data_IF_778004989856
#
_entry.id   IF_778004989856
#
_cell.length_a   1.000
_cell.length_b   1.000
_cell.length_c   1.000
_cell.angle_alpha   90.00
_cell.angle_beta   90.00
_cell.angle_gamma   90.00
#
_symmetry.space_group_name_H-M   'P 1'
#
loop_
_entity.id
_entity.type
_entity.pdbx_description
1 polymer ?
#
# COMPACT_ATOMS: atom_id res chain seq x y z
N UNK A 1 4.99 -15.02 -9.50
CA UNK A 1 4.37 -13.95 -9.18
C UNK A 1 2.57 -13.86 -9.50
N UNK A 2 2.21 -13.30 -9.05
CA UNK A 2 -0.01 -13.97 -9.31
C UNK A 2 -0.13 -12.62 -9.77
N UNK A 3 -0.83 -13.24 -11.18
CA UNK A 3 -1.98 -11.83 -12.06
C UNK A 3 -2.95 -11.36 -11.20
N UNK A 4 -3.09 -9.98 -11.16
CA UNK A 4 -4.01 -9.52 -10.55
C UNK A 4 -5.32 -9.68 -11.21
N UNK A 5 -6.79 -9.81 -10.87
CA UNK A 5 -8.15 -9.47 -11.56
C UNK A 5 -7.84 -7.81 -11.98
N UNK A 6 -8.75 -7.96 -12.76
CA UNK A 6 -8.86 -6.35 -13.31
C UNK A 6 -9.08 -5.29 -12.04
N UNK A 7 -10.34 -5.69 -11.24
CA UNK A 7 -10.87 -4.92 -9.91
C UNK A 7 -9.38 -4.92 -9.04
N UNK A 8 -9.27 -6.03 -8.74
CA UNK A 8 -7.67 -5.78 -7.74
C UNK A 8 -6.62 -4.97 -8.65
N UNK A 9 -6.48 -4.78 -9.90
CA UNK A 9 -5.73 -3.87 -10.14
C UNK A 9 -6.25 -2.00 -10.31
N UNK A 10 -7.59 -2.09 -10.29
CA UNK A 10 -8.03 -0.34 -9.83
C UNK A 10 -7.86 -0.02 -8.55
N UNK A 11 -8.34 -1.44 -7.67
CA UNK A 11 -7.78 -1.11 -6.26
C UNK A 11 -6.59 -0.90 -6.07
N UNK A 12 -5.71 -1.45 -6.23
CA UNK A 12 -4.14 -1.42 -6.21
C UNK A 12 -3.55 -0.11 -6.77
N UNK A 13 -4.39 0.26 -7.89
CA UNK A 13 -3.79 2.21 -8.61
C UNK A 13 -4.55 2.68 -7.25
N UNK A 14 -5.61 3.04 -7.08
CA UNK A 14 -6.05 3.46 -5.64
C UNK A 14 -5.29 4.10 -4.56
N UNK A 15 -4.74 2.14 -4.72
CA UNK A 15 -4.66 1.78 -3.15
C UNK A 15 -2.98 3.05 -3.10
N UNK A 16 -2.30 2.92 -3.98
CA UNK A 16 -1.43 3.68 -4.37
C UNK A 16 -1.13 5.04 -4.73
N UNK A 17 -2.20 5.53 -5.08
CA UNK A 17 -2.72 6.86 -5.14
C UNK A 17 -2.59 7.86 -3.36
N UNK A 18 -2.97 6.79 -2.35
CA UNK A 18 -3.55 7.14 -1.37
C UNK A 18 -2.27 6.86 -0.20
N UNK A 19 -2.86 6.67 0.63
CA UNK A 19 -1.42 6.72 1.76
C UNK A 19 -0.31 5.48 1.77
N UNK A 20 -1.00 4.30 1.43
CA UNK A 20 0.14 3.18 1.00
C UNK A 20 0.92 2.84 0.02
N UNK A 21 1.88 1.77 0.27
CA UNK A 21 3.09 1.71 -0.73
C UNK A 21 3.86 0.54 -1.26
N UNK A 22 4.41 0.60 -2.01
CA UNK A 22 4.94 -0.89 -2.40
C UNK A 22 6.38 -0.75 -1.58
N UNK A 23 6.67 -1.91 -0.89
CA UNK A 23 7.97 -2.50 -0.36
C UNK A 23 9.01 -1.83 -1.53
N UNK A 24 10.21 -0.84 -0.60
CA UNK A 24 11.41 -0.74 -1.79
C UNK A 24 12.37 -2.25 -2.07
N UNK A 25 12.45 -3.01 -1.03
CA UNK A 25 13.32 -4.43 -1.86
C UNK A 25 12.23 -5.58 -2.21
N UNK A 26 11.00 -5.46 -1.74
CA UNK A 26 10.22 -7.19 -1.59
C UNK A 26 9.22 -6.57 -2.93
N UNK A 27 8.92 -5.48 -3.40
CA UNK A 27 8.02 -5.76 -4.45
C UNK A 27 6.39 -6.07 -3.89
N UNK A 28 6.34 -5.86 -2.76
CA UNK A 28 4.96 -6.20 -2.40
C UNK A 28 3.97 -4.81 -1.87
N UNK A 29 2.73 -4.73 -1.62
CA UNK A 29 2.43 -3.71 -1.41
C UNK A 29 2.12 -3.88 0.12
N UNK A 30 1.75 -2.86 0.85
CA UNK A 30 2.87 -2.62 2.26
C UNK A 30 1.11 -1.58 2.25
N UNK A 31 0.21 -2.41 3.30
CA UNK A 31 -0.83 -1.36 3.78
C UNK A 31 -0.45 -0.92 5.06
N UNK A 32 -0.52 0.32 5.95
CA UNK A 32 0.02 0.70 7.42
C UNK A 32 -0.78 2.18 7.37
N UNK A 33 -2.23 1.85 8.00
CA UNK A 33 -2.99 2.88 8.25
C UNK A 33 -3.66 3.03 9.85
N UNK A 34 -3.99 4.38 10.11
CA UNK A 34 -4.41 4.47 11.25
C UNK A 34 -5.66 3.59 11.62
N UNK A 35 -5.54 3.31 13.26
CA UNK A 35 -7.05 2.32 13.49
C UNK A 35 -8.28 2.50 13.14
N UNK A 36 -8.33 3.85 13.24
CA UNK A 36 -9.83 4.18 12.92
C UNK A 36 -10.45 3.99 11.35
N UNK A 37 -9.40 3.80 10.31
CA UNK A 37 -9.78 3.05 9.09
C UNK A 37 -9.75 1.59 9.04
N UNK A 38 -10.09 0.80 9.86
CA UNK A 38 -10.22 -0.10 10.13
C UNK A 38 -10.99 -0.97 8.88
N UNK A 39 -12.43 -0.63 9.30
CA UNK A 39 -13.06 -1.04 7.82
C UNK A 39 -12.60 -1.45 6.55
N UNK A 40 -11.64 0.30 6.37
CA UNK A 40 -11.18 0.05 5.48
C UNK A 40 -10.24 -0.90 5.02
N UNK A 41 -9.43 -1.08 5.76
CA UNK A 41 -8.28 -1.87 5.86
C UNK A 41 -8.62 -3.34 5.63
N UNK A 42 -9.56 -3.85 6.26
CA UNK A 42 -10.05 -5.08 6.28
C UNK A 42 -10.75 -5.01 4.77
N UNK A 43 -11.48 -3.94 4.22
CA UNK A 43 -11.79 -4.58 3.01
C UNK A 43 -10.56 -4.40 2.10
N UNK A 44 -9.48 -3.78 1.79
CA UNK A 44 -8.74 -3.84 1.13
C UNK A 44 -7.83 -5.47 1.10
N UNK A 45 -7.81 -6.14 2.32
CA UNK A 45 -6.86 -7.25 3.13
C UNK A 45 -7.94 -8.26 2.41
N UNK A 46 -9.41 -8.26 2.25
CA UNK A 46 -10.46 -9.02 1.79
C UNK A 46 -9.82 -9.04 -0.33
N UNK A 47 -9.98 -8.05 -0.47
CA UNK A 47 -9.34 -7.60 -1.93
C UNK A 47 -8.12 -7.84 -2.13
N UNK A 48 -7.25 -8.49 -1.49
CA UNK A 48 -6.66 -9.06 -2.02
C UNK A 48 -6.09 -10.08 -1.17
N UNK A 49 -6.97 -10.46 -0.44
CA UNK A 49 -6.56 -12.22 0.00
C UNK A 49 -5.50 -13.03 -0.58
N UNK A 50 -5.61 -13.09 -1.68
CA UNK A 50 -5.10 -14.48 -2.64
C UNK A 50 -3.89 -14.10 -2.79
N UNK A 51 -3.08 -13.00 -2.08
CA UNK A 51 -1.90 -13.08 -2.05
C UNK A 51 -1.54 -11.78 -0.67
N UNK A 52 -2.65 -11.25 -0.19
CA UNK A 52 -2.18 -11.17 1.55
C UNK A 52 -1.50 -11.90 2.81
N UNK A 53 -0.35 -11.64 3.41
CA UNK A 53 -0.03 -11.95 4.26
C UNK A 53 -1.07 -12.12 5.49
N UNK A 54 -0.42 -12.13 6.91
CA UNK A 54 -0.99 -11.92 8.09
C UNK A 54 -1.99 -10.62 8.36
N UNK A 55 -3.27 -10.51 8.56
CA UNK A 55 -3.26 -8.69 8.84
C UNK A 55 -3.11 -8.38 10.21
N UNK A 56 -2.44 -7.61 10.74
CA UNK A 56 -2.05 -7.24 12.31
C UNK A 56 -2.83 -6.06 12.27
N UNK A 57 -4.19 -6.52 13.28
CA UNK A 57 -4.52 -5.36 14.03
C UNK A 57 -4.64 -4.52 14.94
N UNK A 58 -3.22 -4.69 15.43
CA UNK A 58 -2.47 -3.30 16.01
C UNK A 58 -1.25 -3.04 15.77
N UNK A 59 -0.41 -2.67 15.12
CA UNK A 59 0.92 -2.87 15.38
C UNK A 59 1.79 -1.80 15.97
N UNK A 60 1.52 -0.62 16.86
CA UNK A 60 2.36 -0.11 17.34
C UNK A 60 1.03 1.03 18.61
N UNK A 61 1.59 1.21 19.74
CA UNK A 61 1.13 2.35 20.46
C UNK A 61 2.31 2.97 20.58
N UNK A 62 2.61 4.34 19.52
CA UNK A 62 4.08 4.56 19.77
C UNK A 62 3.72 6.13 20.68
N UNK A 63 3.96 6.22 21.66
CA UNK A 63 3.82 7.29 22.95
C UNK A 63 4.89 8.34 22.32
N UNK A 64 3.69 9.33 21.69
CA UNK A 64 5.03 10.80 21.47
C UNK A 64 5.55 11.62 22.54
N UNK A 65 6.70 11.33 22.84
CA UNK A 65 7.07 11.30 24.28
C UNK A 65 6.87 13.05 24.76
N UNK A 66 6.58 14.09 23.37
CA UNK A 66 6.78 15.32 23.35
C UNK A 66 4.95 15.69 23.78
N UNK A 67 4.09 14.53 23.24
CA UNK A 67 2.52 14.93 22.95
C UNK A 67 1.57 13.90 23.94
N UNK A 68 2.24 13.01 24.59
CA UNK A 68 1.80 12.16 25.28
C UNK A 68 0.22 11.16 24.36
N UNK A 69 0.45 11.22 23.10
CA UNK A 69 -0.63 10.93 22.31
C UNK A 69 -0.23 9.78 21.68
N UNK A 70 -1.33 8.70 22.12
CA UNK A 70 -1.16 7.42 21.60
C UNK A 70 -1.41 7.44 20.68
N UNK A 71 -1.22 6.78 19.10
CA UNK A 71 -1.12 6.93 17.74
C UNK A 71 -1.35 5.34 18.19
N UNK A 72 -2.39 4.32 17.16
CA UNK A 72 -2.81 3.26 17.23
C UNK A 72 -2.69 2.82 15.04
N UNK A 73 -2.13 2.06 14.86
CA UNK A 73 -1.70 1.72 13.09
C UNK A 73 -2.89 -0.03 13.02
N UNK A 74 -3.22 -0.68 11.74
CA UNK A 74 -3.75 -0.99 11.15
C UNK A 74 -2.84 -1.54 10.11
N UNK A 75 -2.20 -2.91 10.12
CA UNK A 75 -1.15 -3.18 8.67
C UNK A 75 -1.06 -4.72 8.25
N UNK A 76 -1.71 -4.73 6.38
CA UNK A 76 -1.30 -5.91 6.19
C UNK A 76 0.00 -5.97 5.04
N UNK A 77 0.84 -6.97 4.82
CA UNK A 77 1.36 -6.30 3.06
C UNK A 77 1.05 -8.19 3.14
N UNK A 78 1.41 -8.24 1.08
CA UNK A 78 1.11 -9.30 0.64
C UNK A 78 2.60 -9.86 0.32
N UNK A 79 2.36 -11.38 0.46
CA UNK A 79 3.35 -12.09 0.94
C UNK A 79 3.65 -12.84 -0.75
N UNK A 80 2.80 -12.12 -1.63
CA UNK A 80 3.76 -12.59 -2.59
C UNK A 80 3.49 -11.20 -3.68
N UNK A 81 4.53 -10.86 -4.83
CA UNK A 81 4.57 -9.99 -5.31
C UNK A 81 3.24 -10.12 -6.87
N UNK A 82 2.41 -9.20 -7.11
CA UNK A 82 1.27 -8.84 -8.39
C UNK A 82 2.46 -8.85 -9.46
N UNK A 83 2.00 -9.61 -10.15
CA UNK A 83 2.95 -9.72 -11.47
C UNK A 83 3.40 -8.12 -12.05
N UNK A 84 2.29 -7.44 -11.97
CA UNK A 84 2.04 -5.77 -12.54
C UNK A 84 3.03 -4.83 -11.35
N UNK A 85 3.74 -5.25 -10.34
CA UNK A 85 4.20 -4.31 -9.42
C UNK A 85 5.49 -3.78 -9.53
N UNK A 86 6.34 -4.86 -10.65
CA UNK A 86 7.27 -3.86 -11.01
C UNK A 86 7.13 -2.70 -11.84
N UNK A 87 6.03 -2.73 -13.01
CA UNK A 87 5.15 -1.41 -13.69
C UNK A 87 4.76 -0.99 -12.65
N UNK A 88 3.76 -0.93 -11.53
CA UNK A 88 3.29 -0.18 -11.14
C UNK A 88 4.96 0.86 -9.96
N UNK A 89 5.57 -0.13 -9.71
CA UNK A 89 6.68 0.90 -9.03
C UNK A 89 7.27 1.74 -10.07
N UNK A 90 7.70 1.37 -11.27
CA UNK A 90 8.17 2.32 -12.36
C UNK A 90 7.77 3.74 -12.62
N UNK A 91 5.77 3.15 -12.50
CA UNK A 91 4.77 4.82 -12.24
C UNK A 91 5.15 5.44 -11.18
N UNK A 92 4.81 4.65 -10.12
CA UNK A 92 4.67 5.67 -9.00
C UNK A 92 5.66 6.00 -8.42
N UNK A 93 7.02 5.78 -8.50
CA UNK A 93 8.41 5.60 -7.78
C UNK A 93 8.98 6.19 -8.76
N UNK A 94 9.95 7.76 -8.42
CA UNK A 94 10.76 8.06 -8.96
C UNK A 94 12.01 8.50 -8.42
N UNK A 95 13.21 8.28 -8.73
CA UNK A 95 14.34 7.98 -8.08
C UNK A 95 15.27 10.20 -8.22
N UNK A 96 14.75 10.94 -6.92
CA UNK A 96 15.16 12.34 -6.69
C UNK A 96 16.58 12.40 -5.96
N UNK A 97 17.87 12.80 -6.20
CA UNK A 97 18.54 12.81 -5.66
C UNK A 97 19.17 11.92 -5.05
N UNK A 98 18.96 10.52 -5.32
CA UNK A 98 19.26 9.68 -4.75
C UNK A 98 18.10 9.08 -3.60
N UNK A 99 17.04 9.47 -3.51
CA UNK A 99 16.09 8.92 -2.73
C UNK A 99 15.08 8.82 -3.65
N UNK A 100 14.44 7.55 -3.26
CA UNK A 100 12.98 7.08 -4.02
C UNK A 100 11.80 7.17 -3.71
N UNK A 101 11.29 8.53 -4.20
CA UNK A 101 10.07 9.10 -3.96
C UNK A 101 9.23 8.90 -4.48
N UNK A 102 7.52 8.92 -3.93
CA UNK A 102 6.16 8.27 -4.75
C UNK A 102 5.80 9.28 -5.19
N UNK A 103 5.41 9.58 -6.25
CA UNK A 103 5.02 10.87 -7.09
C UNK A 103 3.47 10.21 -7.99
N UNK A 104 2.79 10.81 -8.32
CA UNK A 104 1.75 10.73 -9.67
C UNK A 104 2.22 10.90 -10.75
N UNK A 105 2.39 9.62 -11.47
CA UNK A 105 2.06 9.31 -12.87
C UNK A 105 1.83 10.93 -13.68
N UNK A 106 1.70 11.81 -14.54
CA UNK A 106 0.96 13.15 -15.03
C UNK A 106 0.01 11.97 -15.93
N UNK A 107 0.25 10.81 -16.47
CA UNK A 107 -0.80 10.22 -17.08
C UNK A 107 -1.87 9.43 -16.81
N UNK A 108 -1.78 9.76 -15.46
CA UNK A 108 -2.79 8.30 -14.21
C UNK A 108 -4.41 8.13 -14.84
N UNK A 109 -4.76 9.50 -15.32
CA UNK A 109 -5.93 9.90 -15.38
C UNK A 109 -6.46 9.19 -17.07
N UNK A 110 -5.58 8.49 -17.73
CA UNK A 110 -5.78 7.87 -18.84
C UNK A 110 -5.83 6.10 -18.25
N UNK A 111 -5.43 5.79 -16.99
CA UNK A 111 -5.12 4.55 -16.66
C UNK A 111 -6.77 4.68 -15.63
N UNK A 112 -7.46 5.42 -15.30
CA UNK A 112 -8.49 5.88 -14.87
C UNK A 112 -9.98 5.40 -15.61
N UNK A 113 -9.76 5.52 -16.74
CA UNK A 113 -11.12 5.41 -17.91
C UNK A 113 -11.40 3.95 -18.17
#
# INVERSE_FOLDING_TARGET
>A
MVPPTRYQLEVLVGTLLGDDHIHKSKNILEVDQAAAKRPYVDWLYNTFRNVAGKLFKTKRTRENILNVNTTSSIRFSTVAAFACMEILRGLFYEEIEREVRKTVPRNITDSLN
#
